data_IF_851267208551
#
_entry.id   IF_851267208551
#
_cell.length_a   1.000
_cell.length_b   1.000
_cell.length_c   1.000
_cell.angle_alpha   90.00
_cell.angle_beta   90.00
_cell.angle_gamma   90.00
#
_symmetry.space_group_name_H-M   'P 1'
#
loop_
_entity.id
_entity.type
_entity.pdbx_description
1 polymer ?
#
# COMPACT_ATOMS: atom_id res chain seq x y z
N UNK A 1 18.08 26.15 -3.19
CA UNK A 1 17.04 25.64 -3.26
C UNK A 1 17.15 24.29 -3.99
N UNK A 2 17.39 23.47 -4.82
CA UNK A 2 17.61 22.08 -5.24
C UNK A 2 18.06 21.12 -4.05
N UNK A 3 19.02 21.40 -3.02
CA UNK A 3 19.48 20.80 -1.93
C UNK A 3 18.34 20.25 -0.94
N UNK A 4 17.16 21.21 -0.76
CA UNK A 4 16.37 21.17 -0.07
C UNK A 4 14.99 20.53 -0.70
N UNK A 5 14.80 20.61 -1.73
CA UNK A 5 13.66 19.94 -2.93
C UNK A 5 14.00 18.23 -2.58
N UNK A 6 15.36 18.05 -2.69
CA UNK A 6 16.24 16.61 -2.53
C UNK A 6 15.93 16.29 -1.07
N UNK A 7 15.94 16.39 -0.33
CA UNK A 7 16.09 16.00 1.19
C UNK A 7 14.76 15.84 1.19
N UNK A 8 13.99 16.59 0.92
CA UNK A 8 12.02 16.90 1.02
C UNK A 8 11.68 15.27 0.67
N UNK A 9 12.18 14.88 -0.89
CA UNK A 9 11.76 14.04 -2.02
C UNK A 9 12.62 12.26 -1.20
N UNK A 10 13.64 12.87 -0.51
CA UNK A 10 13.88 11.69 0.16
C UNK A 10 13.29 10.92 1.07
N UNK A 11 12.84 11.92 1.92
CA UNK A 11 12.49 11.83 3.54
C UNK A 11 10.63 10.97 3.18
N UNK A 12 10.49 11.76 2.01
CA UNK A 12 9.01 11.03 1.62
C UNK A 12 8.86 9.66 1.20
N UNK A 13 10.16 9.38 -0.01
CA UNK A 13 10.12 8.14 -0.88
C UNK A 13 10.59 7.39 0.75
N UNK A 14 11.54 7.41 2.05
CA UNK A 14 11.97 6.68 2.51
C UNK A 14 10.90 6.25 3.56
N UNK A 15 9.61 7.89 3.74
CA UNK A 15 8.38 7.04 4.97
C UNK A 15 7.21 6.06 4.04
N UNK A 16 6.87 6.58 2.06
CA UNK A 16 6.73 5.49 1.69
C UNK A 16 7.69 3.74 1.75
N UNK A 17 8.58 4.02 1.63
CA UNK A 17 9.16 2.66 2.01
C UNK A 17 8.78 2.25 3.37
N UNK A 18 8.65 2.33 4.05
CA UNK A 18 8.93 2.35 5.31
C UNK A 18 7.05 1.89 6.06
N UNK A 19 6.74 2.65 5.36
CA UNK A 19 5.00 2.24 5.50
C UNK A 19 4.75 1.13 4.66
N UNK A 20 5.35 1.08 3.52
CA UNK A 20 4.76 -0.17 2.58
C UNK A 20 5.14 -1.54 3.13
N UNK A 21 6.60 -1.22 3.50
CA UNK A 21 7.19 -2.47 4.36
C UNK A 21 6.75 -3.04 5.55
N UNK A 22 6.12 -2.03 6.50
CA UNK A 22 4.96 -2.21 7.25
C UNK A 22 3.92 -2.83 6.84
N UNK A 23 2.95 -1.98 5.96
CA UNK A 23 1.88 -2.82 5.70
C UNK A 23 2.30 -4.07 4.82
N UNK A 24 3.23 -4.57 4.32
CA UNK A 24 3.29 -6.08 3.88
C UNK A 24 3.74 -7.17 4.91
N UNK A 25 4.63 -6.46 5.87
CA UNK A 25 4.83 -7.63 6.51
C UNK A 25 3.91 -8.04 7.80
N UNK A 26 3.02 -6.87 8.40
CA UNK A 26 1.78 -7.19 8.86
C UNK A 26 1.29 -7.96 8.33
N UNK A 27 0.53 -8.31 7.06
CA UNK A 27 -0.17 -8.75 6.04
C UNK A 27 0.44 -10.21 6.05
N UNK A 28 1.72 -10.57 5.74
CA UNK A 28 2.57 -11.65 5.46
C UNK A 28 2.31 -12.57 7.17
N UNK A 29 2.62 -12.09 8.06
CA UNK A 29 2.83 -12.44 9.22
C UNK A 29 1.28 -13.35 9.61
N UNK A 30 0.04 -12.37 9.18
CA UNK A 30 -1.03 -12.50 9.60
C UNK A 30 -1.82 -14.17 9.25
N UNK A 31 -2.03 -15.10 10.75
CA UNK A 31 -2.46 -16.54 10.13
C UNK A 31 -2.76 -16.75 11.56
N UNK A 32 -3.53 -17.11 12.04
CA UNK A 32 -4.63 -18.36 12.78
C UNK A 32 -5.09 -19.40 12.50
N UNK A 33 -4.99 -20.58 13.48
CA UNK A 33 -5.59 -21.98 13.69
C UNK A 33 -6.37 -21.71 15.01
N UNK A 34 -7.31 -21.86 14.89
CA UNK A 34 -8.32 -22.31 15.48
C UNK A 34 -9.30 -23.12 15.49
N UNK A 35 -9.68 -24.28 16.46
CA UNK A 35 -10.54 -25.41 16.00
C UNK A 35 -12.00 -24.74 16.53
N UNK A 36 -13.22 -25.00 15.42
CA UNK A 36 -14.56 -24.92 15.80
C UNK A 36 -15.31 -25.36 15.28
N UNK A 37 -16.04 -26.67 16.67
CA UNK A 37 -16.76 -27.73 16.52
C UNK A 37 -15.85 -28.87 16.05
N UNK A 38 -14.73 -29.01 16.63
CA UNK A 38 -13.89 -30.56 16.58
C UNK A 38 -13.30 -30.08 15.08
N UNK A 39 -13.09 -29.00 14.49
CA UNK A 39 -12.62 -29.04 12.81
C UNK A 39 -12.21 -27.65 13.40
N UNK A 40 -10.57 -28.11 12.65
CA UNK A 40 -9.22 -27.02 12.70
C UNK A 40 -9.43 -25.83 11.66
N UNK A 41 -9.68 -24.94 11.89
CA UNK A 41 -9.68 -23.60 11.10
C UNK A 41 -8.47 -23.36 10.72
N UNK A 42 -8.12 -23.18 9.38
CA UNK A 42 -6.82 -22.61 9.52
C UNK A 42 -6.61 -21.26 8.22
N UNK A 43 -6.92 -19.97 9.10
CA UNK A 43 -6.93 -18.65 8.49
C UNK A 43 -5.41 -17.90 7.96
N UNK A 44 -5.06 -17.57 6.92
CA UNK A 44 -3.60 -17.21 6.67
C UNK A 44 -4.02 -16.76 5.11
N UNK A 45 -2.95 -15.31 5.03
CA UNK A 45 -3.42 -14.22 4.00
C UNK A 45 -2.77 -15.47 2.28
N UNK A 46 -2.43 -16.37 2.41
CA UNK A 46 -1.83 -16.76 0.91
C UNK A 46 -3.55 -17.11 0.69
N UNK A 47 -4.50 -17.63 1.36
CA UNK A 47 -5.69 -18.20 0.97
C UNK A 47 -6.70 -17.42 0.17
N UNK A 48 -6.39 -15.94 0.71
CA UNK A 48 -7.25 -15.10 -0.24
C UNK A 48 -5.98 -14.51 -1.55
N UNK A 49 -6.77 -14.37 -2.81
CA UNK A 49 -5.80 -13.24 -3.93
C UNK A 49 -5.82 -12.25 -3.62
N UNK A 50 -6.73 -11.68 -3.00
CA UNK A 50 -6.50 -10.18 -2.57
C UNK A 50 -5.53 -9.42 -1.76
N UNK A 51 -5.15 -10.50 -0.59
CA UNK A 51 -4.47 -10.66 0.24
C UNK A 51 -2.97 -10.39 -0.41
N UNK A 52 -2.69 -11.47 -1.26
CA UNK A 52 -1.44 -11.64 -2.14
C UNK A 52 -1.15 -10.74 -2.56
N UNK A 53 -2.39 -10.51 -3.53
CA UNK A 53 -2.36 -8.84 -4.34
C UNK A 53 -1.85 -7.58 -3.61
N UNK A 54 -2.30 -7.78 -2.18
CA UNK A 54 -1.70 -6.69 -1.51
C UNK A 54 -0.41 -6.54 -0.97
N UNK A 55 0.18 -8.34 -0.93
CA UNK A 55 1.94 -8.15 -0.32
C UNK A 55 2.51 -8.05 -1.61
N UNK A 56 2.08 -8.28 -2.71
CA UNK A 56 2.86 -8.32 -3.91
C UNK A 56 2.94 -6.40 -4.08
N UNK A 57 1.69 -5.77 -4.26
CA UNK A 57 1.42 -4.48 -4.70
C UNK A 57 2.41 -3.53 -4.11
N UNK A 58 2.20 -3.64 -2.55
CA UNK A 58 3.09 -2.98 -1.41
C UNK A 58 5.10 -3.52 -1.79
N UNK A 59 5.53 -4.01 -1.60
CA UNK A 59 6.66 -5.01 -2.16
C UNK A 59 6.93 -4.30 -3.44
N UNK A 60 6.33 -3.73 -4.44
CA UNK A 60 6.62 -3.15 -5.38
C UNK A 60 6.79 -1.45 -4.90
N UNK A 61 6.25 -1.30 -4.75
CA UNK A 61 5.88 -0.14 -3.77
C UNK A 61 7.06 0.21 -3.04
N UNK A 62 7.48 -0.22 -2.24
CA UNK A 62 8.97 -0.78 -1.57
C UNK A 62 9.94 -0.40 -2.01
N UNK A 63 10.27 -1.29 -3.04
CA UNK A 63 11.16 -1.49 -3.93
C UNK A 63 11.80 -0.19 -5.01
N UNK A 64 10.20 0.21 -5.51
CA UNK A 64 10.04 1.84 -6.83
C UNK A 64 10.36 2.91 -5.55
N UNK A 65 10.10 2.54 -4.22
CA UNK A 65 10.56 4.42 -3.84
C UNK A 65 11.95 4.27 -3.61
N UNK A 66 12.82 3.25 -2.46
CA UNK A 66 13.67 3.36 -2.76
C UNK A 66 14.72 3.17 -3.95
N UNK A 67 14.37 2.96 -5.23
CA UNK A 67 14.58 3.02 -6.82
C UNK A 67 15.14 4.09 -7.00
N UNK A 68 13.57 4.95 -6.73
CA UNK A 68 13.53 6.46 -7.27
C UNK A 68 14.51 7.55 -6.42
N UNK A 69 15.05 7.05 -5.26
CA UNK A 69 16.04 7.99 -4.50
C UNK A 69 17.47 8.07 -4.94
N UNK A 70 17.35 7.35 -5.84
CA UNK A 70 18.86 7.53 -6.82
C UNK A 70 18.62 8.34 -7.73
N UNK A 71 17.58 8.29 -8.50
CA UNK A 71 17.17 9.26 -9.63
C UNK A 71 17.35 10.72 -9.20
N UNK A 72 18.15 11.53 -10.15
CA UNK A 72 18.98 12.80 -9.81
C UNK A 72 17.37 13.78 -10.12
N UNK A 73 17.20 14.78 -9.90
CA UNK A 73 16.00 15.83 -9.60
C UNK A 73 16.46 16.76 -10.56
N UNK A 74 15.66 16.95 -11.36
CA UNK A 74 15.93 17.36 -12.78
C UNK A 74 16.26 17.55 -13.95
N UNK A 75 16.09 16.22 -13.76
CA UNK A 75 17.18 14.85 -15.26
C UNK A 75 15.61 15.08 -15.99
N UNK A 76 15.96 14.50 -17.32
CA UNK A 76 14.48 14.05 -18.28
C UNK A 76 14.12 13.01 -17.71
N UNK A 77 14.61 12.20 -16.64
CA UNK A 77 13.92 10.64 -16.26
C UNK A 77 13.19 11.64 -15.32
N UNK A 78 13.18 12.87 -14.86
CA UNK A 78 11.87 13.19 -13.73
C UNK A 78 10.42 12.93 -14.42
N UNK A 79 10.11 12.64 -15.44
CA UNK A 79 8.95 13.22 -16.45
C UNK A 79 8.53 11.64 -16.05
N UNK A 80 9.66 10.74 -16.48
CA UNK A 80 9.10 9.52 -16.88
C UNK A 80 8.67 8.49 -15.19
N UNK A 81 9.30 9.49 -13.58
CA UNK A 81 9.24 9.11 -12.59
C UNK A 81 7.82 9.49 -12.39
N UNK A 82 7.69 10.80 -12.36
CA UNK A 82 6.22 11.10 -12.45
C UNK A 82 5.29 10.23 -12.96
N UNK A 83 5.38 9.90 -14.33
CA UNK A 83 4.40 8.51 -14.67
C UNK A 83 4.64 7.58 -13.89
N UNK A 84 5.34 6.64 -13.46
CA UNK A 84 5.47 5.55 -12.93
C UNK A 84 5.15 5.79 -11.31
N UNK A 85 5.02 7.07 -10.90
CA UNK A 85 4.26 6.82 -9.78
C UNK A 85 3.02 7.14 -9.78
N UNK A 86 2.17 7.96 -10.95
CA UNK A 86 0.82 7.42 -11.10
C UNK A 86 0.71 6.04 -11.02
N UNK A 87 1.44 4.69 -11.95
CA UNK A 87 1.02 3.61 -12.46
C UNK A 87 1.35 2.74 -11.15
N UNK A 88 2.49 3.30 -10.24
CA UNK A 88 2.17 2.82 -8.82
C UNK A 88 1.31 2.94 -8.25
N UNK A 89 0.92 4.40 -7.93
CA UNK A 89 -0.35 4.72 -7.50
C UNK A 89 -1.27 3.99 -7.38
N UNK A 90 -1.78 4.28 -8.57
CA UNK A 90 -2.99 2.99 -8.96
C UNK A 90 -3.02 1.56 -8.60
N UNK A 91 -1.86 1.11 -8.34
CA UNK A 91 -1.36 -0.05 -8.09
C UNK A 91 -1.94 -1.00 -6.63
N UNK A 92 -1.15 0.39 -5.74
CA UNK A 92 -1.11 0.80 -4.44
C UNK A 92 -2.85 0.93 -4.01
N UNK A 93 -3.53 1.61 -4.45
CA UNK A 93 -4.93 2.61 -4.00
C UNK A 93 -5.98 0.97 -5.24
N UNK A 94 -5.56 0.19 -5.93
CA UNK A 94 -6.11 -0.82 -6.27
C UNK A 94 -5.88 -2.05 -5.25
N UNK A 95 -5.01 -2.39 -4.74
CA UNK A 95 -4.88 -2.98 -3.68
C UNK A 95 -5.20 -2.73 -2.09
N UNK A 96 -5.57 -1.85 -1.67
CA UNK A 96 -5.78 -1.40 -0.31
C UNK A 96 -7.42 -1.56 -0.83
N UNK A 97 -8.53 -1.25 -2.02
CA UNK A 97 -9.22 -1.40 -2.55
C UNK A 97 -10.26 -3.02 -2.34
N UNK A 98 -9.04 -3.72 -3.19
CA UNK A 98 -9.41 -4.80 -3.40
C UNK A 98 -9.28 -5.84 -1.91
N UNK A 99 -8.34 -5.79 -0.80
CA UNK A 99 -8.34 -5.95 0.31
C UNK A 99 -9.23 -5.52 1.42
N UNK A 100 -9.56 -4.65 1.08
CA UNK A 100 -10.41 -3.58 2.07
C UNK A 100 -12.19 -4.37 1.96
N UNK A 101 -12.51 -4.50 0.51
CA UNK A 101 -13.80 -5.14 0.18
C UNK A 101 -13.71 -6.79 0.52
N UNK A 102 -12.66 -7.12 0.44
CA UNK A 102 -12.65 -8.76 1.20
C UNK A 102 -12.73 -8.74 2.83
N UNK A 103 -11.96 -7.69 3.33
CA UNK A 103 -11.83 -8.14 4.60
C UNK A 103 -13.17 -6.94 5.14
N UNK A 104 -13.75 -6.38 4.45
CA UNK A 104 -15.02 -6.33 4.85
C UNK A 104 -15.81 -7.09 5.00
N UNK A 105 -16.39 -7.79 3.89
CA UNK A 105 -16.62 -8.93 3.86
C UNK A 105 -16.43 -10.31 4.79
N UNK A 106 -15.21 -10.23 5.22
CA UNK A 106 -14.74 -10.91 6.57
C UNK A 106 -15.39 -10.66 7.92
N UNK A 107 -15.34 -9.08 7.79
CA UNK A 107 -15.88 -8.77 9.01
C UNK A 107 -17.54 -9.14 9.40
N UNK A 108 -18.03 -8.61 8.45
CA UNK A 108 -19.69 -8.21 8.13
C UNK A 108 -20.48 -9.44 7.47
N UNK A 109 -19.62 -10.25 6.67
CA UNK A 109 -20.47 -11.14 5.93
C UNK A 109 -21.12 -10.12 4.74
N UNK A 110 -22.22 -11.26 3.92
CA UNK A 110 -22.67 -10.74 2.71
C UNK A 110 -23.74 -11.91 2.96
N UNK A 111 -25.01 -11.92 3.54
CA UNK A 111 -26.19 -12.39 3.40
C UNK A 111 -26.75 -12.85 2.06
N UNK A 112 -26.94 -12.15 1.32
CA UNK A 112 -27.35 -11.71 -0.28
C UNK A 112 -26.62 -12.99 -1.20
N UNK A 113 -25.14 -12.47 -0.87
CA UNK A 113 -24.48 -14.04 -1.69
C UNK A 113 -23.87 -15.11 -0.78
N UNK A 114 -24.30 -15.32 0.17
CA UNK A 114 -24.07 -16.10 1.29
C UNK A 114 -23.10 -16.35 2.45
N UNK A 115 -22.28 -15.27 2.33
CA UNK A 115 -20.62 -15.23 3.12
C UNK A 115 -21.57 -14.58 4.18
N UNK A 116 -20.68 -15.80 5.20
CA UNK A 116 -20.76 -15.54 6.39
C UNK A 116 -19.52 -14.78 7.16
N UNK A 117 -20.15 -14.35 7.97
CA UNK A 117 -18.71 -12.94 9.01
C UNK A 117 -17.85 -14.35 9.65
N UNK A 118 -16.45 -14.32 8.90
CA UNK A 118 -14.98 -15.07 10.01
C UNK A 118 -14.75 -14.78 10.80
N UNK A 119 -14.43 -13.14 11.37
CA UNK A 119 -13.37 -12.21 12.00
C UNK A 119 -14.32 -12.76 13.56
N UNK A 120 -15.56 -13.33 14.32
CA UNK A 120 -15.45 -13.45 15.41
C UNK A 120 -14.76 -14.91 15.79
N UNK A 121 -14.61 -15.44 14.63
CA UNK A 121 -13.47 -16.93 15.04
C UNK A 121 -12.14 -16.55 14.76
N UNK A 122 -11.72 -16.20 14.11
CA UNK A 122 -10.37 -15.78 14.01
C UNK A 122 -10.43 -14.16 14.26
N UNK A 123 -10.15 -13.72 15.53
CA UNK A 123 -9.97 -12.44 15.92
C UNK A 123 -8.80 -11.82 15.58
N UNK A 124 -7.72 -12.30 15.94
CA UNK A 124 -6.04 -12.37 15.75
C UNK A 124 -5.72 -11.94 14.18
N UNK A 125 -6.28 -12.72 13.54
CA UNK A 125 -5.93 -12.89 12.56
C UNK A 125 -6.49 -11.51 11.79
N UNK A 126 -7.74 -11.33 12.24
CA UNK A 126 -8.63 -10.26 11.15
C UNK A 126 -8.44 -8.36 11.81
N UNK A 127 -7.43 -8.63 12.97
CA UNK A 127 -6.92 -7.69 13.85
C UNK A 127 -5.53 -7.35 13.13
N UNK A 128 -5.05 -8.27 12.42
CA UNK A 128 -3.56 -8.60 11.78
C UNK A 128 -3.93 -7.48 10.46
N UNK A 129 -4.77 -8.02 9.28
CA UNK A 129 -5.18 -7.82 8.39
C UNK A 129 -6.06 -6.18 8.50
N UNK A 130 -6.53 -5.54 9.62
CA UNK A 130 -6.91 -4.45 10.00
C UNK A 130 -5.82 -3.83 9.85
N UNK A 131 -4.89 -4.07 10.87
CA UNK A 131 -3.91 -2.93 10.92
C UNK A 131 -3.11 -3.05 9.35
N UNK A 132 -2.81 -3.92 8.94
CA UNK A 132 -2.12 -4.41 7.81
C UNK A 132 -2.70 -2.91 6.64
N UNK A 133 -4.24 -3.21 6.98
CA UNK A 133 -5.12 -2.37 5.51
C UNK A 133 -4.59 -0.91 6.24
N UNK A 134 -4.78 -0.70 7.58
CA UNK A 134 -4.52 1.02 8.29
C UNK A 134 -2.93 1.46 7.39
N UNK A 135 -2.01 0.79 7.66
CA UNK A 135 -0.62 0.77 7.65
C UNK A 135 -0.24 1.46 5.71
N UNK A 136 -1.29 0.47 5.55
CA UNK A 136 -1.12 0.17 3.45
C UNK A 136 -1.95 1.92 3.37
N UNK A 137 -3.10 2.36 3.86
CA UNK A 137 -3.17 3.31 3.37
C UNK A 137 -2.68 4.55 4.05
N UNK A 138 -1.94 4.73 5.15
CA UNK A 138 -1.13 5.28 5.40
C UNK A 138 -0.08 5.40 4.46
N UNK A 139 0.61 4.58 3.73
CA UNK A 139 1.61 4.38 2.69
C UNK A 139 1.13 4.98 1.50
N UNK A 140 -0.29 4.64 0.54
CA UNK A 140 -0.87 5.69 -0.06
C UNK A 140 -1.24 6.39 -0.37
N UNK A 141 -1.40 7.76 0.99
CA UNK A 141 -1.74 9.02 1.38
C UNK A 141 -0.38 9.83 1.21
N UNK A 142 1.02 8.83 1.77
CA UNK A 142 2.01 9.98 1.33
C UNK A 142 3.00 9.58 0.54
N UNK A 143 2.09 8.18 -0.38
CA UNK A 143 2.87 8.05 -1.78
C UNK A 143 2.11 9.37 -2.50
N UNK A 144 1.04 9.13 -2.59
CA UNK A 144 0.11 10.80 -3.11
C UNK A 144 0.82 12.05 -2.77
N UNK A 145 0.93 12.39 -1.30
CA UNK A 145 1.31 13.49 -1.30
C UNK A 145 2.76 13.64 -1.92
N UNK A 146 3.73 12.63 -2.68
CA UNK A 146 5.08 12.68 -3.14
C UNK A 146 4.87 12.88 -4.42
N UNK A 147 3.60 12.29 -4.92
CA UNK A 147 2.98 12.97 -6.45
C UNK A 147 3.22 14.29 -6.32
N UNK A 148 2.13 14.93 -5.08
CA UNK A 148 1.72 15.95 -5.66
C UNK A 148 2.64 17.19 -5.57
N UNK A 149 4.04 16.98 -4.82
CA UNK A 149 4.98 17.59 -4.69
C UNK A 149 6.37 17.19 -5.52
N UNK A 150 6.00 16.11 -6.40
CA UNK A 150 6.85 16.22 -7.84
C UNK A 150 6.12 16.95 -8.79
N UNK A 151 4.81 17.15 -9.17
CA UNK A 151 4.24 17.90 -9.57
C UNK A 151 4.62 19.36 -9.65
N UNK A 152 4.08 20.03 -8.61
CA UNK A 152 4.34 21.21 -8.29
C UNK A 152 5.90 21.63 -8.82
N UNK A 153 7.42 20.93 -8.43
CA UNK A 153 8.31 20.88 -8.84
C UNK A 153 8.75 20.72 -10.18
N UNK A 154 7.62 20.23 -10.87
CA UNK A 154 7.54 20.13 -12.63
C UNK A 154 7.04 21.20 -13.01
N UNK A 155 5.75 21.88 -12.56
CA UNK A 155 4.96 22.51 -12.64
C UNK A 155 5.49 24.15 -12.79
N UNK A 156 6.76 24.48 -11.80
CA UNK A 156 6.68 25.66 -11.79
C UNK A 156 7.61 26.56 -12.72
N UNK A 157 8.31 25.53 -13.69
CA UNK A 157 9.60 26.09 -14.72
C UNK A 157 8.43 26.50 -15.81
N UNK A 158 7.36 25.61 -15.69
CA UNK A 158 6.57 25.74 -17.03
C UNK A 158 5.74 27.20 -17.20
N UNK A 159 5.54 27.62 -15.81
CA UNK A 159 5.15 29.08 -15.49
C UNK A 159 5.36 30.25 -15.70
N UNK A 160 7.16 30.09 -15.19
CA UNK A 160 7.77 31.79 -15.51
C UNK A 160 8.91 31.74 -16.86
N UNK A 161 7.95 30.57 -17.74
CA UNK A 161 8.31 30.66 -19.44
C UNK A 161 7.74 31.12 -20.54
N UNK A 162 6.40 31.87 -19.69
CA UNK A 162 5.26 32.70 -20.25
C UNK A 162 5.15 34.20 -20.39
#
# INVERSE_FOLDING_TARGET
MAKLSRLITAVLRLAVAGAAAAAAIIMVTSHETTSFFGIEMEAKYSYTPSFIFFVVAFAVGFAYSLLVILVRPGSTASRLVLLSDVVVGMLLAGAVAATGAIADVGKNGNEHAGWLPICPQVRAYCVHVEGALIAGFVSLLIHFLSIMYSLHAVAEPLCCSH
#
